data_IF_298593350535
#
_entry.id   IF_298593350535
#
_cell.length_a   1.000
_cell.length_b   1.000
_cell.length_c   1.000
_cell.angle_alpha   90.00
_cell.angle_beta   90.00
_cell.angle_gamma   90.00
#
_symmetry.space_group_name_H-M   'P 1'
#
loop_
_entity.id
_entity.type
_entity.pdbx_description
1 polymer ?
#
# COMPACT_ATOMS: atom_id res chain seq x y z
N UNK A 1 6.29 -27.43 7.28
CA UNK A 1 6.54 -25.88 7.83
C UNK A 1 7.76 -25.61 6.47
N UNK A 2 7.31 -24.53 6.42
CA UNK A 2 8.40 -23.82 5.27
C UNK A 2 8.86 -22.87 6.14
N UNK A 3 10.22 -22.67 5.98
CA UNK A 3 11.54 -22.19 6.53
C UNK A 3 11.21 -20.70 5.77
N UNK A 4 10.78 -19.73 6.75
CA UNK A 4 10.91 -18.31 6.90
C UNK A 4 12.68 -18.08 6.57
N UNK A 5 12.90 -17.89 5.26
CA UNK A 5 14.43 -17.39 5.12
C UNK A 5 14.53 -15.71 5.12
N UNK A 6 14.75 -15.28 6.66
CA UNK A 6 14.72 -14.00 6.85
C UNK A 6 16.22 -13.03 5.32
N UNK A 7 15.56 -12.05 5.34
CA UNK A 7 16.52 -10.94 3.83
C UNK A 7 17.51 -11.00 5.15
N UNK A 8 18.92 -10.74 4.57
CA UNK A 8 20.25 -10.12 5.13
C UNK A 8 20.06 -9.00 5.51
N UNK A 9 19.70 -8.62 7.08
CA UNK A 9 19.95 -7.83 7.75
C UNK A 9 21.01 -6.87 7.16
N UNK A 10 21.34 -5.75 5.99
CA UNK A 10 22.15 -5.08 5.89
C UNK A 10 22.96 -4.21 7.43
N UNK A 11 24.34 -4.31 7.48
CA UNK A 11 24.65 -4.46 9.21
C UNK A 11 24.95 -2.58 9.43
N UNK A 12 25.12 -1.64 8.12
CA UNK A 12 24.84 -0.73 8.55
C UNK A 12 23.85 0.50 8.51
N UNK A 13 23.05 0.09 8.66
CA UNK A 13 21.32 1.12 9.13
C UNK A 13 21.70 1.37 10.04
N UNK A 14 21.92 2.93 10.15
CA UNK A 14 21.62 3.53 11.02
C UNK A 14 20.51 3.14 11.99
N UNK A 15 20.19 2.85 12.81
CA UNK A 15 18.83 2.58 13.41
C UNK A 15 18.05 3.59 13.27
N UNK A 16 16.93 3.35 12.95
CA UNK A 16 16.00 4.19 12.43
C UNK A 16 15.68 5.24 13.41
N UNK A 17 15.66 6.21 13.62
CA UNK A 17 15.70 6.95 14.96
C UNK A 17 13.74 6.83 15.26
N UNK A 18 13.39 6.01 16.12
CA UNK A 18 11.97 6.21 16.46
C UNK A 18 11.57 7.44 16.17
N UNK A 19 10.50 7.48 15.75
CA UNK A 19 9.87 9.35 15.22
C UNK A 19 8.84 9.41 16.39
N UNK A 20 9.04 10.63 17.11
CA UNK A 20 8.24 10.74 18.27
C UNK A 20 7.05 11.58 17.37
N UNK A 21 5.87 11.72 16.97
CA UNK A 21 5.04 12.65 16.30
C UNK A 21 4.84 13.66 17.65
N UNK A 22 4.88 14.87 16.96
CA UNK A 22 4.45 15.92 18.32
C UNK A 22 2.79 16.20 18.05
N UNK A 23 2.78 15.20 19.35
CA UNK A 23 0.88 14.87 19.82
C UNK A 23 0.79 16.29 19.55
N UNK A 24 -0.79 16.38 19.13
CA UNK A 24 -1.67 17.88 19.17
C UNK A 24 -1.42 19.04 19.01
N UNK A 25 -0.46 18.94 17.58
CA UNK A 25 -0.12 20.30 16.96
C UNK A 25 -1.13 20.23 15.96
N UNK A 26 -2.13 20.35 16.29
CA UNK A 26 -3.10 21.06 15.10
C UNK A 26 -3.14 22.41 15.19
N UNK A 27 -2.39 22.66 13.55
CA UNK A 27 -2.08 24.27 13.54
C UNK A 27 -3.22 24.91 12.82
N UNK A 28 -4.12 23.51 11.81
CA UNK A 28 -5.33 24.22 11.16
C UNK A 28 -6.34 23.73 12.00
N UNK A 29 -7.79 24.34 12.10
CA UNK A 29 -8.83 23.50 12.12
C UNK A 29 -9.30 22.50 11.41
N UNK A 30 -8.92 22.62 10.11
CA UNK A 30 -9.43 21.46 9.24
C UNK A 30 -8.35 20.34 9.61
N UNK A 31 -7.22 20.01 9.99
CA UNK A 31 -6.66 19.22 9.85
C UNK A 31 -7.08 17.64 10.69
N UNK A 32 -6.65 16.63 9.98
CA UNK A 32 -7.02 15.41 10.89
C UNK A 32 -6.95 15.64 12.27
N UNK A 33 -6.98 15.17 13.03
CA UNK A 33 -6.25 15.20 14.73
C UNK A 33 -5.77 13.97 15.03
N UNK A 34 -4.10 14.02 15.44
CA UNK A 34 -3.09 13.36 15.60
C UNK A 34 -3.37 13.07 17.11
N UNK A 35 -4.19 12.84 17.85
CA UNK A 35 -4.54 12.06 19.43
C UNK A 35 -4.14 10.72 20.07
N UNK A 36 -3.89 10.38 18.68
CA UNK A 36 -3.12 8.64 19.20
C UNK A 36 -1.52 9.20 19.21
N UNK A 37 -0.89 8.01 19.75
CA UNK A 37 0.26 7.51 20.35
C UNK A 37 1.30 7.01 19.30
N UNK A 38 0.32 6.46 18.67
CA UNK A 38 1.15 5.52 17.17
C UNK A 38 0.75 6.33 15.82
N UNK A 39 1.51 7.27 14.86
CA UNK A 39 1.57 7.83 14.12
C UNK A 39 0.43 6.73 12.67
N UNK A 40 0.37 5.39 13.04
CA UNK A 40 -0.64 4.67 12.19
C UNK A 40 -0.08 3.09 12.19
N UNK A 41 -1.33 2.45 11.47
CA UNK A 41 -0.90 1.36 11.06
C UNK A 41 -0.34 1.23 9.20
N UNK A 42 0.90 0.34 8.80
CA UNK A 42 1.09 0.15 7.67
C UNK A 42 0.97 -0.99 7.96
N UNK A 43 -0.03 -1.74 6.79
CA UNK A 43 -0.56 -3.31 6.19
C UNK A 43 -0.01 -3.28 4.82
N UNK A 44 1.47 -4.23 4.72
CA UNK A 44 1.67 -4.66 3.31
C UNK A 44 1.51 -6.33 2.96
N UNK A 45 0.85 -5.73 1.62
CA UNK A 45 0.71 -7.56 1.02
C UNK A 45 1.40 -6.98 -0.62
N UNK A 46 1.93 -8.38 -0.40
CA UNK A 46 3.15 -8.64 -1.50
C UNK A 46 3.07 -9.54 -2.39
N UNK A 47 2.43 -9.85 -3.59
CA UNK A 47 2.10 -11.03 -4.17
C UNK A 47 3.19 -11.28 -4.99
N UNK A 48 4.39 -11.67 -4.82
CA UNK A 48 5.78 -12.48 -6.14
C UNK A 48 5.02 -13.27 -6.60
N UNK A 49 4.65 -14.39 -6.50
CA UNK A 49 4.48 -15.88 -7.24
C UNK A 49 2.80 -16.28 -7.24
N UNK A 50 2.47 -16.76 -8.04
CA UNK A 50 0.96 -17.31 -8.62
C UNK A 50 1.02 -18.54 -8.32
N UNK A 51 0.18 -19.47 -8.31
CA UNK A 51 -0.53 -21.11 -8.99
C UNK A 51 -0.65 -20.81 -10.23
N UNK A 52 -1.44 -19.92 -10.78
CA UNK A 52 -1.53 -19.45 -11.69
C UNK A 52 -0.57 -19.11 -12.95
N UNK A 53 0.02 -20.33 -14.01
CA UNK A 53 1.28 -20.12 -14.62
C UNK A 53 1.15 -18.49 -15.52
N UNK A 54 0.08 -18.24 -15.85
CA UNK A 54 -0.39 -17.10 -16.76
C UNK A 54 0.28 -15.76 -16.28
N UNK A 55 0.14 -15.65 -15.06
CA UNK A 55 0.74 -14.55 -14.15
C UNK A 55 2.39 -15.07 -13.98
N UNK A 56 3.23 -13.94 -14.52
CA UNK A 56 4.38 -13.88 -14.37
C UNK A 56 4.92 -13.28 -13.00
N UNK A 57 6.27 -14.22 -12.58
CA UNK A 57 6.65 -13.77 -10.88
C UNK A 57 7.14 -12.44 -10.99
N UNK A 58 6.60 -11.73 -9.88
CA UNK A 58 6.93 -10.54 -9.43
C UNK A 58 8.70 -9.70 -9.40
N UNK A 59 9.41 -9.91 -10.13
CA UNK A 59 10.69 -9.87 -9.63
C UNK A 59 11.02 -8.28 -9.26
N UNK A 60 11.65 -7.73 -8.07
CA UNK A 60 11.82 -7.06 -7.90
C UNK A 60 11.05 -5.87 -7.01
N UNK A 61 9.84 -6.96 -6.78
CA UNK A 61 8.81 -6.18 -5.62
C UNK A 61 9.14 -6.29 -4.42
N UNK A 62 9.73 -7.09 -3.88
CA UNK A 62 10.79 -6.95 -2.48
C UNK A 62 11.41 -5.72 -2.07
N UNK A 63 12.07 -5.32 -3.29
CA UNK A 63 12.36 -3.94 -3.63
C UNK A 63 11.86 -2.51 -3.33
N UNK A 64 10.63 -2.83 -3.47
CA UNK A 64 9.59 -2.02 -3.40
C UNK A 64 8.95 -1.88 -2.00
N UNK A 65 8.83 -3.56 -1.36
CA UNK A 65 8.90 -3.56 0.15
C UNK A 65 9.60 -2.92 1.16
N UNK A 66 11.27 -3.02 0.58
CA UNK A 66 12.11 -2.13 1.19
C UNK A 66 12.08 -1.10 1.49
N UNK A 67 11.64 -0.42 0.14
CA UNK A 67 11.88 1.14 -0.28
C UNK A 67 10.31 1.34 0.80
N UNK A 68 9.22 1.00 1.02
CA UNK A 68 8.00 1.44 1.73
C UNK A 68 8.57 1.23 3.05
N UNK A 69 9.31 0.20 3.59
CA UNK A 69 9.53 0.10 4.95
C UNK A 69 10.30 1.38 4.89
N UNK A 70 11.19 1.94 4.41
CA UNK A 70 12.12 2.78 4.69
C UNK A 70 11.52 3.98 4.84
N UNK A 71 10.83 4.56 3.63
CA UNK A 71 9.70 5.79 3.48
C UNK A 71 8.49 5.89 4.44
N UNK A 72 7.93 5.40 5.14
CA UNK A 72 6.73 5.11 6.09
C UNK A 72 7.88 5.07 7.68
N UNK A 73 9.07 4.80 7.54
CA UNK A 73 9.46 5.04 8.87
C UNK A 73 10.24 5.79 8.79
N UNK A 74 10.91 7.00 7.77
CA UNK A 74 11.30 8.49 7.32
C UNK A 74 9.31 9.25 7.64
N UNK A 75 8.65 8.80 7.33
CA UNK A 75 7.12 9.26 7.62
C UNK A 75 6.59 9.00 9.42
N UNK A 76 7.58 8.59 9.58
CA UNK A 76 7.04 8.26 11.43
C UNK A 76 6.53 7.23 12.06
N UNK A 77 5.70 5.86 10.70
CA UNK A 77 5.12 4.77 11.09
C UNK A 77 6.62 4.25 12.04
N UNK A 78 5.87 3.15 12.90
CA UNK A 78 6.46 2.31 13.52
C UNK A 78 6.39 0.98 12.59
N UNK A 79 6.91 0.69 11.73
CA UNK A 79 6.52 -0.19 10.68
C UNK A 79 6.83 -1.60 11.31
N UNK A 80 6.07 -2.27 11.34
CA UNK A 80 5.99 -3.51 12.17
C UNK A 80 6.01 -5.23 11.58
N UNK A 81 6.86 -5.88 10.98
CA UNK A 81 6.94 -6.97 9.93
C UNK A 81 6.36 -8.02 10.09
N UNK A 82 4.97 -7.95 11.51
CA UNK A 82 3.95 -9.15 11.42
C UNK A 82 2.92 -8.75 10.25
N UNK A 83 3.02 -7.22 10.01
CA UNK A 83 1.80 -6.90 9.39
C UNK A 83 2.12 -6.16 7.70
N UNK A 84 3.38 -7.49 6.98
CA UNK A 84 4.16 -7.57 6.09
C UNK A 84 3.69 -9.20 5.68
N UNK A 85 3.05 -8.92 4.55
CA UNK A 85 2.64 -10.65 4.09
C UNK A 85 2.84 -10.68 2.61
N UNK A 86 3.84 -11.77 2.40
CA UNK A 86 3.65 -12.66 1.08
C UNK A 86 3.09 -13.84 0.41
N UNK A 87 2.94 -13.85 -0.45
CA UNK A 87 1.87 -14.62 -1.27
C UNK A 87 0.92 -15.44 -0.71
N UNK A 88 0.29 -14.47 -0.11
CA UNK A 88 -1.34 -15.18 0.53
C UNK A 88 -2.33 -15.84 -0.37
N UNK A 89 -2.86 -16.83 -0.47
CA UNK A 89 -4.32 -17.19 -1.43
C UNK A 89 -5.46 -15.95 -0.32
N UNK A 90 -6.36 -16.40 -1.50
CA UNK A 90 -7.86 -16.03 -1.70
C UNK A 90 -7.67 -15.86 -0.12
N UNK A 91 -8.28 -16.93 0.79
CA UNK A 91 -9.12 -16.97 1.72
C UNK A 91 -7.97 -16.21 3.09
N UNK A 92 -6.63 -16.46 3.38
CA UNK A 92 -5.81 -15.98 4.31
C UNK A 92 -5.55 -14.55 3.92
N UNK A 93 -5.36 -13.53 2.68
CA UNK A 93 -5.60 -12.58 2.40
C UNK A 93 -6.54 -11.83 3.31
N UNK A 94 -7.72 -12.17 2.84
CA UNK A 94 -9.00 -11.64 2.97
C UNK A 94 -9.43 -11.75 5.13
N UNK A 95 -8.44 -13.17 5.34
CA UNK A 95 -8.76 -13.42 6.81
C UNK A 95 -7.73 -12.03 7.64
N UNK A 96 -7.00 -11.83 6.58
CA UNK A 96 -5.81 -11.20 7.68
C UNK A 96 -6.64 -9.72 7.28
N UNK A 97 -7.03 -9.40 6.24
CA UNK A 97 -8.30 -7.40 6.08
C UNK A 97 -8.77 -7.93 7.52
N UNK A 98 -9.66 -9.23 7.48
CA UNK A 98 -10.93 -8.98 8.58
C UNK A 98 -9.88 -8.89 9.92
N UNK A 99 -9.30 -9.51 10.18
CA UNK A 99 -8.35 -9.71 11.56
C UNK A 99 -7.58 -8.17 12.24
N UNK A 100 -7.05 -7.34 11.07
CA UNK A 100 -6.80 -6.22 10.79
C UNK A 100 -7.98 -4.90 11.12
N UNK A 101 -8.96 -5.65 10.75
CA UNK A 101 -10.36 -4.19 10.94
C UNK A 101 -10.69 -4.50 12.26
N UNK A 102 -10.50 -5.47 12.46
CA UNK A 102 -11.12 -5.79 13.92
C UNK A 102 -10.70 -5.58 15.16
N UNK A 103 -9.21 -5.71 14.88
CA UNK A 103 -8.24 -4.75 15.76
C UNK A 103 -8.68 -3.61 16.48
N UNK A 104 -8.26 -2.87 18.00
CA UNK A 104 -8.08 -1.67 18.47
C UNK A 104 -7.09 -0.62 17.76
N UNK A 105 -7.47 0.35 17.07
CA UNK A 105 -7.05 1.27 16.17
C UNK A 105 -7.05 2.59 17.32
N UNK A 106 -7.66 2.57 17.76
CA UNK A 106 -7.91 3.86 19.13
C UNK A 106 -6.67 4.58 19.59
N UNK A 107 -5.23 4.02 19.66
CA UNK A 107 -4.14 4.38 19.72
C UNK A 107 -3.58 4.81 18.40
N UNK A 108 -3.66 4.54 17.09
CA UNK A 108 -3.55 4.72 16.07
C UNK A 108 -3.54 6.48 15.22
N UNK A 109 -3.16 6.87 14.49
CA UNK A 109 -4.03 7.84 14.26
C UNK A 109 -3.88 8.02 12.67
N UNK A 110 -3.46 6.64 11.57
CA UNK A 110 -4.15 6.82 10.37
C UNK A 110 -3.82 4.99 9.99
N UNK A 111 -4.63 4.76 8.95
CA UNK A 111 -4.25 3.18 8.60
C UNK A 111 -3.82 3.49 6.72
N UNK A 112 -2.45 2.65 6.86
CA UNK A 112 -2.30 2.73 5.19
C UNK A 112 -2.37 1.07 4.97
N UNK A 113 -3.03 1.05 3.50
CA UNK A 113 -3.07 -0.62 3.27
C UNK A 113 -2.18 -0.19 1.79
N UNK A 114 -1.13 -1.00 1.80
CA UNK A 114 -0.61 -0.75 0.50
C UNK A 114 -0.40 -2.54 -0.58
N UNK A 115 -0.93 -3.03 -1.64
CA UNK A 115 -1.21 -3.88 -1.98
C UNK A 115 -0.37 -3.62 -3.37
N UNK A 116 0.69 -5.31 -3.58
CA UNK A 116 1.69 -5.28 -4.67
C UNK A 116 1.15 -6.06 -5.36
N UNK A 117 0.52 -6.38 -6.51
CA UNK A 117 0.47 -7.18 -7.14
C UNK A 117 -0.27 -6.97 -8.72
N UNK A 118 -0.50 -8.09 -9.31
CA UNK A 118 -0.81 -8.13 -10.61
C UNK A 118 -2.02 -7.78 -10.54
N UNK A 119 -2.98 -7.38 -11.06
CA UNK A 119 -4.29 -6.91 -11.26
C UNK A 119 -4.89 -6.63 -13.04
N UNK A 120 -6.21 -6.69 -13.23
CA UNK A 120 -6.37 -6.52 -14.27
C UNK A 120 -7.81 -5.57 -14.24
N UNK A 121 -8.80 -5.27 -15.22
CA UNK A 121 -9.73 -4.58 -15.32
C UNK A 121 -10.57 -4.62 -14.27
N UNK A 122 -11.38 -3.46 -13.78
CA UNK A 122 -12.46 -3.22 -13.16
C UNK A 122 -11.89 -4.06 -11.44
N UNK A 123 -10.65 -3.01 -11.24
CA UNK A 123 -9.97 -3.21 -10.07
C UNK A 123 -10.07 -4.77 -9.12
N UNK A 124 -9.86 -5.57 -10.42
CA UNK A 124 -9.88 -7.49 -9.85
C UNK A 124 -8.28 -6.83 -9.61
N UNK A 125 -8.00 -7.60 -8.51
CA UNK A 125 -6.26 -8.04 -8.28
C UNK A 125 -6.24 -9.27 -8.12
N UNK A 126 -4.90 -9.52 -7.83
CA UNK A 126 -4.46 -11.07 -8.16
C UNK A 126 -4.28 -11.51 -7.09
N UNK A 127 -4.94 -12.53 -6.32
CA UNK A 127 -3.93 -13.46 -4.85
C UNK A 127 -2.95 -14.52 -5.44
N UNK A 128 -3.05 -15.60 -4.44
CA UNK A 128 -1.39 -16.12 -4.78
C UNK A 128 -2.46 -17.34 -5.96
N UNK A 129 -3.81 -17.64 -5.38
CA UNK A 129 -4.44 -19.00 -6.62
C UNK A 129 -5.64 -18.67 -6.64
N UNK A 130 -6.04 -17.26 -6.43
CA UNK A 130 -7.52 -16.70 -7.35
C UNK A 130 -7.69 -15.10 -7.00
N UNK A 131 -8.58 -14.54 -8.06
CA UNK A 131 -9.17 -12.96 -7.51
C UNK A 131 -9.61 -12.00 -6.90
N UNK A 132 -8.88 -11.11 -6.10
CA UNK A 132 -9.71 -10.41 -5.06
C UNK A 132 -10.22 -8.94 -5.57
N UNK A 133 -11.24 -8.45 -5.92
CA UNK A 133 -11.35 -7.51 -5.87
C UNK A 133 -11.06 -6.40 -4.57
N UNK A 134 -10.60 -5.08 -5.23
CA UNK A 134 -10.04 -4.10 -4.48
C UNK A 134 -11.27 -3.29 -3.51
N UNK A 135 -12.54 -3.82 -3.49
CA UNK A 135 -13.49 -3.36 -2.66
C UNK A 135 -13.68 -3.92 -1.88
N UNK A 136 -13.38 -5.41 -1.45
CA UNK A 136 -13.21 -6.41 -0.54
C UNK A 136 -11.91 -5.86 0.88
N UNK A 137 -11.39 -5.53 0.17
CA UNK A 137 -9.47 -4.98 1.22
C UNK A 137 -10.31 -3.61 2.27
N UNK A 138 -10.83 -2.66 1.02
CA UNK A 138 -11.59 -1.52 1.87
C UNK A 138 -12.98 -1.73 2.73
N UNK A 139 -13.90 -1.99 2.41
CA UNK A 139 -15.09 -2.28 3.00
C UNK A 139 -15.01 -2.54 4.33
N UNK A 140 -14.16 -3.14 4.72
CA UNK A 140 -14.10 -3.85 6.42
C UNK A 140 -13.67 -2.37 7.22
N UNK A 141 -13.65 -1.47 6.75
CA UNK A 141 -12.46 -0.13 7.07
C UNK A 141 -13.33 0.85 7.18
N UNK A 142 -14.78 0.75 6.50
CA UNK A 142 -16.01 1.50 7.04
C UNK A 142 -16.18 2.09 7.92
N UNK A 143 -16.39 3.18 8.50
CA UNK A 143 -16.84 3.63 10.11
C UNK A 143 -17.63 2.96 10.18
N UNK A 144 -18.85 2.34 9.94
CA UNK A 144 -19.34 1.62 10.27
C UNK A 144 -19.43 0.60 10.93
N UNK A 145 -17.85 -0.08 10.45
CA UNK A 145 -17.05 -1.69 10.62
C UNK A 145 -15.99 -1.61 11.70
N UNK A 146 -15.37 -0.75 11.51
CA UNK A 146 -14.32 -0.64 11.96
C UNK A 146 -13.94 1.13 12.78
N UNK A 147 -14.66 0.90 14.12
CA UNK A 147 -14.95 2.32 15.27
C UNK A 147 -13.71 2.71 15.25
N UNK A 148 -12.85 2.50 15.25
CA UNK A 148 -11.37 2.29 16.17
C UNK A 148 -10.99 3.54 14.79
N UNK A 149 -11.41 3.76 13.55
CA UNK A 149 -10.90 4.47 12.60
C UNK A 149 -11.80 5.47 12.02
N UNK A 150 -12.76 5.32 13.01
CA UNK A 150 -13.84 6.63 12.34
C UNK A 150 -13.09 8.06 12.57
N UNK A 151 -13.30 8.75 11.74
CA UNK A 151 -12.67 10.19 11.41
C UNK A 151 -11.27 9.98 11.85
N UNK A 152 -11.04 9.06 11.01
CA UNK A 152 -9.59 8.87 10.79
C UNK A 152 -8.73 8.56 9.54
N UNK A 153 -7.66 8.99 8.63
CA UNK A 153 -7.51 9.19 7.23
C UNK A 153 -7.81 7.43 6.78
N UNK A 154 -7.71 7.34 6.24
CA UNK A 154 -7.25 5.66 6.02
C UNK A 154 -7.31 5.69 4.46
N UNK A 155 -6.07 4.87 3.69
CA UNK A 155 -5.43 4.98 3.06
C UNK A 155 -5.03 3.95 2.20
N UNK A 156 -6.10 3.59 0.79
CA UNK A 156 -5.61 2.14 0.48
C UNK A 156 -4.59 2.23 -1.16
N UNK A 157 -3.21 1.45 -1.42
CA UNK A 157 -2.31 1.81 -2.46
C UNK A 157 -2.39 1.10 -3.39
N UNK A 158 -2.78 0.56 -4.52
CA UNK A 158 -2.53 -0.31 -5.47
C UNK A 158 -1.88 -0.58 -6.22
N UNK A 159 -0.74 -1.02 -6.00
CA UNK A 159 0.47 -1.10 -7.02
C UNK A 159 -0.19 -2.38 -8.20
N UNK A 160 -0.77 -2.32 -9.10
CA UNK A 160 -1.54 -3.80 -10.12
C UNK A 160 -1.89 -2.75 -11.52
N UNK A 161 -1.61 -3.53 -12.41
CA UNK A 161 -1.98 -3.48 -13.65
C UNK A 161 -3.87 -3.20 -13.79
N UNK A 162 -4.28 -2.54 -14.97
CA UNK A 162 -5.75 -2.46 -14.57
C UNK A 162 -5.81 -3.31 -16.48
N UNK A 163 -5.66 -4.09 -16.84
CA UNK A 163 -5.63 -4.94 -17.84
C UNK A 163 -4.14 -5.31 -18.97
N UNK A 164 -4.79 -6.19 -19.38
CA UNK A 164 -3.19 -6.57 -20.62
C UNK A 164 -3.27 -5.58 -22.36
N UNK A 165 -4.81 -4.66 -22.27
CA UNK A 165 -4.54 -4.19 -23.52
C UNK A 165 -3.83 -3.06 -23.66
N UNK A 166 -2.51 -3.26 -23.94
CA UNK A 166 -1.44 -2.28 -24.72
C UNK A 166 -1.94 -2.31 -25.96
N UNK A 167 -2.83 -1.91 -26.65
CA UNK A 167 -2.10 -1.38 -28.18
C UNK A 167 -1.16 -0.67 -28.28
N UNK A 168 0.03 -0.60 -28.31
CA UNK A 168 1.10 0.13 -28.94
C UNK A 168 0.29 0.75 -30.28
N UNK A 169 0.60 2.44 -30.04
CA UNK A 169 0.18 3.08 -31.91
C UNK A 169 -1.68 3.11 -31.38
N UNK A 170 -2.08 4.35 -30.47
CA UNK A 170 -2.65 5.38 -31.16
C UNK A 170 -3.52 6.59 -30.31
N UNK A 171 -2.93 7.38 -30.86
CA UNK A 171 -2.92 8.55 -30.21
C UNK A 171 -4.41 9.34 -30.15
N UNK A 172 -5.08 8.95 -29.38
CA UNK A 172 -6.11 9.14 -28.96
C UNK A 172 -7.17 8.34 -27.60
N UNK A 173 -6.36 8.22 -26.89
CA UNK A 173 -6.72 7.80 -25.40
C UNK A 173 -7.24 9.02 -24.59
N UNK A 174 -8.54 9.16 -25.19
CA UNK A 174 -9.32 9.91 -23.99
C UNK A 174 -9.41 9.07 -23.07
N UNK A 175 -9.27 10.40 -21.68
CA UNK A 175 -9.33 10.04 -20.58
C UNK A 175 -10.66 9.38 -19.66
N UNK A 176 -11.03 7.98 -20.05
CA UNK A 176 -12.55 8.10 -19.52
C UNK A 176 -12.12 6.75 -18.80
N UNK A 177 -12.08 7.54 -17.48
CA UNK A 177 -12.08 7.17 -16.03
C UNK A 177 -13.79 5.97 -16.40
N UNK A 178 -13.59 4.90 -16.69
CA UNK A 178 -14.87 4.60 -16.36
C UNK A 178 -16.08 4.56 -15.21
N UNK A 179 -16.70 5.31 -14.68
CA UNK A 179 -17.85 5.93 -13.81
C UNK A 179 -17.99 4.35 -13.27
N UNK A 180 -18.35 3.37 -14.04
CA UNK A 180 -18.52 2.15 -13.13
C UNK A 180 -17.64 1.33 -12.53
N UNK A 181 -16.21 1.97 -12.32
CA UNK A 181 -15.20 1.31 -11.70
C UNK A 181 -15.39 1.55 -9.91
N UNK A 182 -15.70 3.04 -9.99
CA UNK A 182 -16.05 3.13 -8.51
C UNK A 182 -17.82 3.30 -8.22
N UNK A 183 -18.74 2.65 -8.65
CA UNK A 183 -19.92 2.16 -8.28
C UNK A 183 -20.04 1.56 -6.60
N UNK A 184 -18.57 1.23 -6.24
CA UNK A 184 -18.92 0.69 -4.51
C UNK A 184 -18.63 1.89 -3.79
N UNK A 185 -19.37 1.89 -2.70
CA UNK A 185 -19.57 3.11 -1.52
C UNK A 185 -18.20 3.36 -1.35
N UNK A 186 -17.72 4.93 -1.18
CA UNK A 186 -16.30 4.87 -0.50
C UNK A 186 -17.23 5.98 0.43
N UNK A 187 -16.30 5.74 1.58
CA UNK A 187 -16.75 6.20 3.09
C UNK A 187 -15.59 7.60 3.45
N UNK A 188 -16.58 8.98 4.09
CA UNK A 188 -15.46 9.59 4.43
C UNK A 188 -14.21 9.33 4.95
N UNK A 189 -13.02 10.21 5.07
CA UNK A 189 -11.82 10.02 5.08
C UNK A 189 -11.01 8.56 4.65
N UNK A 190 -11.70 7.99 3.02
CA UNK A 190 -10.93 7.15 2.88
C UNK A 190 -9.95 7.59 1.42
N UNK A 191 -8.71 7.80 1.30
CA UNK A 191 -8.29 7.32 -0.19
C UNK A 191 -7.84 6.32 -0.77
N UNK A 192 -7.99 6.26 -2.23
CA UNK A 192 -7.58 5.11 -2.75
C UNK A 192 -6.78 5.58 -4.29
N UNK A 193 -5.94 5.06 -3.92
CA UNK A 193 -4.91 5.42 -5.14
C UNK A 193 -4.72 3.87 -5.70
N UNK A 194 -4.49 3.94 -7.09
CA UNK A 194 -3.62 3.34 -7.67
C UNK A 194 -2.25 3.99 -8.79
N UNK A 195 -1.74 2.92 -8.96
CA UNK A 195 -0.40 3.07 -9.75
C UNK A 195 -0.85 3.12 -10.94
N UNK A 196 -1.71 2.80 -11.28
CA UNK A 196 -1.97 2.75 -13.31
C UNK A 196 -4.04 3.22 -13.43
N UNK A 197 -3.98 3.97 -14.42
CA UNK A 197 -5.42 4.05 -15.09
C UNK A 197 -5.97 2.83 -15.74
N UNK A 198 -7.27 3.04 -15.99
CA UNK A 198 -8.28 1.73 -15.99
C UNK A 198 -7.37 1.63 -17.92
N UNK A 199 -7.21 0.19 -18.18
CA UNK A 199 -6.95 -0.20 -19.48
C UNK A 199 -5.26 -0.06 -19.75
N UNK A 200 -4.34 0.31 -18.51
CA UNK A 200 -3.23 0.60 -18.69
C UNK A 200 -2.31 -0.37 -18.03
N UNK A 201 -1.05 -0.93 -18.71
CA UNK A 201 -0.22 -2.09 -17.92
C UNK A 201 0.86 -1.04 -17.17
N UNK A 202 0.76 -1.20 -15.53
CA UNK A 202 1.68 -1.12 -14.79
C UNK A 202 2.92 -1.71 -15.48
N UNK A 203 4.07 -0.91 -16.18
CA UNK A 203 5.22 -1.38 -16.22
C UNK A 203 6.10 -1.15 -14.95
N UNK A 204 6.74 -2.06 -14.71
CA UNK A 204 8.06 -2.73 -13.78
C UNK A 204 8.96 -2.70 -14.70
N UNK A 205 10.23 -2.38 -15.25
CA UNK A 205 11.34 -2.23 -15.88
C UNK A 205 12.08 -3.39 -15.44
N UNK A 206 12.58 -4.43 -16.50
CA UNK A 206 13.00 -5.79 -16.10
C UNK A 206 14.55 -5.59 -16.80
N UNK A 207 15.09 -4.49 -16.93
CA UNK A 207 16.35 -4.77 -18.00
C UNK A 207 17.51 -4.33 -16.69
N UNK A 208 17.14 -3.51 -15.62
CA UNK A 208 18.55 -2.94 -14.54
C UNK A 208 17.23 -2.90 -13.82
N UNK A 209 18.40 -2.75 -12.17
CA UNK A 209 17.93 -3.10 -10.74
C UNK A 209 16.98 -1.72 -10.49
N UNK A 210 16.01 -1.28 -11.32
CA UNK A 210 15.16 0.09 -11.23
C UNK A 210 14.10 0.33 -11.07
N UNK A 211 13.64 0.74 -10.23
CA UNK A 211 12.74 1.22 -9.85
C UNK A 211 10.92 1.02 -10.04
N UNK A 212 9.84 1.25 -9.44
CA UNK A 212 8.45 1.60 -9.74
C UNK A 212 8.42 3.02 -10.10
N UNK A 213 7.12 3.17 -9.87
CA UNK A 213 6.33 4.38 -10.00
C UNK A 213 6.35 4.91 -8.34
N UNK A 214 6.35 3.42 -7.49
CA UNK A 214 6.44 3.54 -6.02
C UNK A 214 7.72 3.83 -5.44
N UNK A 215 8.65 3.43 -5.96
CA UNK A 215 10.30 3.65 -5.83
C UNK A 215 10.66 5.55 -6.59
N UNK A 216 10.06 5.66 -7.37
CA UNK A 216 10.11 7.32 -7.85
C UNK A 216 9.36 7.71 -6.87
N UNK A 217 8.03 7.54 -6.22
CA UNK A 217 7.24 8.45 -5.14
C UNK A 217 8.33 8.37 -4.32
N UNK A 218 8.81 7.02 -3.52
CA UNK A 218 9.31 7.28 -2.37
C UNK A 218 11.25 7.79 -2.51
N UNK A 219 11.45 7.40 -3.91
CA UNK A 219 13.08 7.68 -3.91
C UNK A 219 13.03 9.61 -3.87
N UNK A 220 12.05 10.15 -4.46
CA UNK A 220 11.66 11.73 -4.52
C UNK A 220 11.59 12.42 -3.36
N UNK A 221 11.00 11.73 -2.48
CA UNK A 221 10.79 11.83 -0.77
C UNK A 221 11.85 11.48 0.00
N UNK A 222 12.94 10.51 -0.31
CA UNK A 222 14.23 10.40 -0.19
C UNK A 222 15.47 10.98 -0.08
N UNK A 223 15.20 11.82 -1.52
CA UNK A 223 16.00 12.77 -2.08
C UNK A 223 15.55 14.54 -1.33
N UNK A 224 14.77 14.72 -0.07
CA UNK A 224 14.62 15.40 0.57
C UNK A 224 15.42 15.83 1.59
N UNK A 225 16.29 16.98 1.51
CA UNK A 225 17.57 16.95 2.89
C UNK A 225 17.04 16.51 3.99
N UNK A 226 17.56 16.12 4.69
CA UNK A 226 17.21 15.77 6.22
C UNK A 226 17.32 17.56 6.97
N UNK A 227 16.16 17.99 7.32
CA UNK A 227 16.21 19.26 8.15
C UNK A 227 16.85 19.00 9.47
N UNK A 228 18.30 19.48 9.26
CA UNK A 228 19.26 19.20 10.55
C UNK A 228 18.35 21.09 11.35
N UNK A 229 17.39 20.39 12.12
CA UNK A 229 17.28 21.68 13.03
C UNK A 229 18.17 21.74 14.11
N UNK A 230 19.15 22.87 13.84
CA UNK A 230 20.23 23.43 14.13
C UNK A 230 19.74 24.36 15.19
N UNK A 231 19.74 23.76 16.86
CA UNK A 231 19.82 24.31 18.06
C UNK A 231 18.92 25.92 18.42
#
# INVERSE_FOLDING_TARGET
>A
MPKIIKPPIIPDTPPVLSFKEDLNQNHDPDEYKRSGTDSGLLVIFNQLSYEDESYEFRKGTNQDVNELILTFGRLGFNVDEKYIFNNLDRGSFLNVIKNVSQEDHSHRNCLVIVVLTHGEQHNELQAQDAPIFAYEIWEPFFNSACASFRNKPKFFIFQACKGKNCSTSDSNAGTIVSETIFQKPLESDMLIAFSCVEGAKSTRNLRKEEKTLFHYYCACQNALPTITTTS
#
